data_IF_835258681301
#
_entry.id   IF_835258681301
#
_cell.length_a   1.000
_cell.length_b   1.000
_cell.length_c   1.000
_cell.angle_alpha   90.00
_cell.angle_beta   90.00
_cell.angle_gamma   90.00
#
_symmetry.space_group_name_H-M   'P 1'
#
loop_
_entity.id
_entity.type
_entity.pdbx_description
1 polymer ?
#
# COMPACT_ATOMS: atom_id res chain seq x y z
N UNK A 1 8.79 18.13 71.56
CA UNK A 1 8.00 18.12 70.86
C UNK A 1 6.20 18.99 71.13
N UNK A 2 6.02 19.13 69.93
CA UNK A 2 4.81 20.14 70.38
C UNK A 2 3.48 19.17 70.25
N UNK A 3 2.74 18.81 71.32
CA UNK A 3 2.03 17.77 71.05
C UNK A 3 0.55 18.02 70.71
N UNK A 4 0.16 19.05 70.57
CA UNK A 4 -0.52 20.01 69.60
C UNK A 4 -1.06 19.38 67.96
N UNK A 5 0.26 19.19 67.28
CA UNK A 5 0.48 19.11 66.05
C UNK A 5 0.81 17.63 65.61
N UNK A 6 1.55 16.94 66.76
CA UNK A 6 2.25 15.66 66.84
C UNK A 6 3.83 16.28 65.85
N UNK A 7 3.85 16.97 64.93
CA UNK A 7 5.37 17.34 64.13
C UNK A 7 6.45 17.63 65.07
N UNK A 8 7.40 17.23 65.11
CA UNK A 8 8.90 17.80 65.27
C UNK A 8 9.24 18.76 64.73
N UNK A 9 9.37 18.60 63.66
CA UNK A 9 9.61 20.40 63.17
C UNK A 9 8.82 21.02 62.50
N UNK A 10 8.69 22.33 62.76
CA UNK A 10 7.64 23.10 62.31
C UNK A 10 7.88 24.51 61.67
N UNK A 11 9.30 24.82 61.80
CA UNK A 11 9.49 26.47 61.18
C UNK A 11 10.80 26.21 60.79
N UNK A 12 11.42 26.57 59.97
CA UNK A 12 12.84 26.62 59.52
C UNK A 12 13.77 27.03 60.51
N UNK A 13 13.45 27.74 61.32
CA UNK A 13 14.55 28.33 62.63
C UNK A 13 14.81 26.91 63.67
N UNK A 14 13.80 25.55 63.39
CA UNK A 14 13.84 24.50 64.39
C UNK A 14 14.80 23.63 63.44
N UNK A 15 14.60 23.35 62.11
CA UNK A 15 16.01 22.57 61.40
C UNK A 15 15.57 23.03 60.30
N UNK A 16 16.36 23.73 59.34
CA UNK A 16 15.67 24.45 57.91
C UNK A 16 16.23 22.98 57.12
N UNK A 17 16.85 22.40 57.28
CA UNK A 17 17.26 21.12 56.17
C UNK A 17 16.58 19.94 56.43
N UNK A 18 15.95 19.75 58.00
CA UNK A 18 15.00 18.55 57.87
C UNK A 18 13.18 19.16 57.33
N UNK A 19 13.49 20.40 57.71
CA UNK A 19 12.08 21.22 56.98
C UNK A 19 11.92 20.76 55.42
N UNK A 20 12.98 21.08 54.85
CA UNK A 20 13.42 20.76 53.21
C UNK A 20 12.79 19.60 52.83
N UNK A 21 13.70 19.06 53.55
CA UNK A 21 13.42 17.16 53.09
C UNK A 21 12.16 17.20 53.66
N UNK A 22 11.16 17.25 54.85
CA UNK A 22 9.67 16.73 54.76
C UNK A 22 9.16 17.53 53.59
N UNK A 23 9.05 18.91 53.28
CA UNK A 23 8.73 19.60 52.15
C UNK A 23 8.58 18.83 50.95
N UNK A 24 9.72 18.51 50.56
CA UNK A 24 10.07 17.77 49.17
C UNK A 24 9.28 15.81 49.51
N UNK A 25 9.63 15.09 50.43
CA UNK A 25 8.70 14.11 50.49
C UNK A 25 7.52 14.12 50.86
N UNK A 26 7.07 15.30 51.35
CA UNK A 26 5.33 15.44 50.91
C UNK A 26 5.11 15.89 49.58
N UNK A 27 5.72 16.82 49.03
CA UNK A 27 5.81 17.44 47.50
C UNK A 27 5.54 15.66 46.86
N UNK A 28 6.58 14.97 46.70
CA UNK A 28 6.45 13.97 46.05
C UNK A 28 5.80 12.74 46.58
N UNK A 29 5.05 12.47 48.06
CA UNK A 29 3.83 11.87 48.34
C UNK A 29 3.17 12.36 47.26
N UNK A 30 2.59 13.29 47.08
CA UNK A 30 1.20 14.29 46.56
C UNK A 30 1.31 13.56 45.29
N UNK A 31 2.70 13.54 44.34
CA UNK A 31 2.96 13.70 42.94
C UNK A 31 2.80 11.91 42.44
N UNK A 32 3.48 11.38 43.39
CA UNK A 32 3.34 10.28 43.20
C UNK A 32 1.47 9.48 43.51
N UNK A 33 1.09 10.08 44.49
CA UNK A 33 -0.59 9.41 44.90
C UNK A 33 -1.15 9.92 43.11
N UNK A 34 -0.48 10.96 42.59
CA UNK A 34 -1.33 11.25 41.01
C UNK A 34 -0.90 10.34 39.85
N UNK A 35 0.56 10.40 40.16
CA UNK A 35 1.30 9.02 39.17
C UNK A 35 0.14 8.01 39.38
N UNK A 36 0.13 7.42 40.60
CA UNK A 36 -0.85 6.22 40.79
C UNK A 36 -2.28 6.26 39.84
N UNK A 37 -3.20 7.45 40.05
CA UNK A 37 -4.27 7.74 39.51
C UNK A 37 -4.00 7.82 37.96
N UNK A 38 -2.90 8.46 37.24
CA UNK A 38 -2.46 8.12 35.85
C UNK A 38 -2.56 7.48 35.56
N UNK A 39 -1.60 6.55 36.16
CA UNK A 39 -1.24 4.88 35.63
C UNK A 39 -2.64 3.95 36.10
N UNK A 40 -3.30 4.34 36.68
CA UNK A 40 -5.10 3.95 36.80
C UNK A 40 -5.99 4.05 35.15
N UNK A 41 -5.89 5.15 34.88
CA UNK A 41 -6.43 6.13 33.82
C UNK A 41 -5.67 5.08 32.14
N UNK A 42 -4.33 4.73 32.29
CA UNK A 42 -3.39 4.01 31.59
C UNK A 42 -4.07 2.65 31.61
N UNK A 43 -4.48 1.62 32.83
CA UNK A 43 -5.02 0.28 33.05
C UNK A 43 -6.43 0.27 32.03
N UNK A 44 -7.13 1.77 32.59
CA UNK A 44 -8.85 1.34 31.42
C UNK A 44 -8.29 1.90 30.32
N UNK A 45 -7.82 2.31 29.89
CA UNK A 45 -7.19 2.79 28.71
C UNK A 45 -7.22 1.15 28.16
N UNK A 46 -6.16 0.51 28.51
CA UNK A 46 -5.57 -0.84 28.14
C UNK A 46 -7.04 -2.00 28.19
N UNK A 47 -7.31 -1.68 29.06
CA UNK A 47 -9.00 -2.87 28.85
C UNK A 47 -10.10 -2.46 28.21
N UNK A 48 -10.45 -1.10 27.71
CA UNK A 48 -11.00 -0.73 26.50
C UNK A 48 -10.27 -1.32 25.22
N UNK A 49 -8.94 -0.76 25.09
CA UNK A 49 -8.26 -1.53 23.95
C UNK A 49 -7.97 -2.86 23.60
N UNK A 50 -7.96 -4.06 24.75
CA UNK A 50 -7.91 -5.02 24.83
C UNK A 50 -9.23 -6.00 24.37
N UNK A 51 -10.52 -5.02 25.30
CA UNK A 51 -11.72 -5.97 25.09
C UNK A 51 -12.02 -5.55 23.39
N UNK A 52 -11.39 -4.69 22.57
CA UNK A 52 -11.96 -3.98 21.58
C UNK A 52 -10.85 -5.24 20.33
N UNK A 53 -9.95 -5.60 20.83
CA UNK A 53 -8.87 -6.21 20.17
C UNK A 53 -9.81 -7.81 20.28
N UNK A 54 -9.98 -8.20 21.46
CA UNK A 54 -11.31 -9.49 21.23
C UNK A 54 -11.85 -9.64 20.34
N UNK A 55 -12.94 -8.42 20.47
CA UNK A 55 -14.16 -8.59 18.73
C UNK A 55 -13.66 -8.64 17.76
N UNK A 56 -12.33 -7.71 17.42
CA UNK A 56 -11.69 -7.52 16.24
C UNK A 56 -10.92 -9.09 15.54
N UNK A 57 -10.51 -9.83 16.74
CA UNK A 57 -10.07 -11.24 16.93
C UNK A 57 -10.70 -12.23 16.05
N UNK A 58 -12.39 -12.12 16.83
CA UNK A 58 -13.12 -12.64 16.36
C UNK A 58 -13.46 -12.36 15.54
N UNK A 59 -13.92 -11.49 14.64
CA UNK A 59 -14.18 -10.67 13.33
C UNK A 59 -13.30 -11.67 12.22
N UNK A 60 -11.76 -11.41 12.41
CA UNK A 60 -10.69 -12.14 11.50
C UNK A 60 -10.66 -13.63 11.13
N UNK A 61 -10.87 -14.09 12.36
CA UNK A 61 -11.32 -15.60 12.85
C UNK A 61 -12.54 -15.74 11.74
N UNK A 62 -13.47 -15.41 12.11
CA UNK A 62 -15.06 -15.44 11.47
C UNK A 62 -14.67 -15.50 9.60
N UNK A 63 -14.01 -14.17 9.49
CA UNK A 63 -13.69 -13.97 7.68
C UNK A 63 -12.28 -14.95 7.00
N UNK A 64 -12.05 -15.83 8.16
CA UNK A 64 -10.60 -16.82 7.63
C UNK A 64 -11.70 -18.37 7.88
N UNK A 65 -12.39 -18.35 8.21
CA UNK A 65 -13.59 -19.54 7.74
C UNK A 65 -14.90 -19.64 6.72
N UNK A 66 -15.10 -18.02 6.51
CA UNK A 66 -15.99 -17.99 5.67
C UNK A 66 -15.05 -17.80 4.31
N UNK A 67 -14.10 -17.75 4.37
CA UNK A 67 -12.94 -17.90 3.45
C UNK A 67 -12.59 -19.25 2.90
N UNK A 68 -12.40 -20.26 3.61
CA UNK A 68 -12.55 -21.48 3.52
C UNK A 68 -13.63 -21.82 3.17
N UNK A 69 -14.71 -21.96 3.52
CA UNK A 69 -15.93 -22.20 2.84
C UNK A 69 -16.33 -22.12 1.52
N UNK A 70 -15.52 -20.81 1.64
CA UNK A 70 -16.19 -20.57 -0.21
C UNK A 70 -14.94 -20.81 -0.86
N UNK A 71 -14.04 -21.58 -0.84
CA UNK A 71 -12.62 -22.02 -1.52
C UNK A 71 -13.14 -23.46 -1.42
N UNK A 72 -13.71 -23.95 -0.80
CA UNK A 72 -15.05 -25.37 -0.92
C UNK A 72 -15.21 -25.56 -2.61
N UNK A 73 -15.01 -26.25 -3.04
CA UNK A 73 -15.67 -26.52 -4.63
C UNK A 73 -16.94 -26.86 -4.40
N UNK A 74 -17.32 -27.39 -3.53
CA UNK A 74 -18.75 -28.13 -3.61
C UNK A 74 -20.19 -26.91 -3.50
N UNK A 75 -19.36 -26.07 -2.92
CA UNK A 75 -20.16 -24.65 -3.16
C UNK A 75 -20.55 -23.77 -4.42
N UNK A 76 -21.80 -23.77 -4.48
CA UNK A 76 -22.29 -23.28 -5.69
C UNK A 76 -21.69 -21.32 -5.46
N UNK A 77 -22.10 -20.87 -7.17
CA UNK A 77 -21.75 -19.49 -7.11
C UNK A 77 -22.86 -18.69 -6.16
N UNK A 78 -23.84 -19.31 -6.02
CA UNK A 78 -24.72 -18.58 -5.02
C UNK A 78 -25.03 -18.60 -3.77
N UNK A 79 -24.19 -19.72 -3.20
CA UNK A 79 -23.34 -19.71 -2.03
C UNK A 79 -23.01 -19.07 -1.59
N UNK A 80 -21.49 -18.62 -2.65
CA UNK A 80 -20.48 -17.83 -2.15
C UNK A 80 -20.81 -16.48 -2.22
N UNK A 81 -21.69 -16.11 -2.83
CA UNK A 81 -22.24 -14.96 -3.33
C UNK A 81 -23.23 -13.89 -1.25
N UNK A 82 -23.58 -15.28 -0.45
CA UNK A 82 -24.11 -14.87 0.48
C UNK A 82 -22.88 -15.09 1.13
N UNK A 83 -22.17 -15.96 1.40
CA UNK A 83 -21.11 -16.08 2.49
C UNK A 83 -19.81 -14.64 2.14
N UNK A 84 -20.18 -14.00 0.60
CA UNK A 84 -19.36 -12.75 0.85
C UNK A 84 -20.07 -11.39 0.94
N UNK A 85 -21.34 -12.12 1.16
CA UNK A 85 -22.09 -10.32 1.86
C UNK A 85 -22.11 -10.91 3.41
N UNK A 86 -21.86 -11.59 3.90
CA UNK A 86 -21.85 -12.15 5.63
C UNK A 86 -20.07 -11.24 5.54
N UNK A 87 -19.05 -11.91 5.24
CA UNK A 87 -17.47 -11.49 5.41
C UNK A 87 -18.13 -9.82 4.73
N UNK A 88 -18.20 -9.52 3.68
CA UNK A 88 -18.15 -7.95 3.91
C UNK A 88 -18.87 -7.24 4.89
N UNK A 89 -20.19 -7.39 5.62
CA UNK A 89 -20.54 -6.94 6.73
C UNK A 89 -19.97 -7.00 7.79
N UNK A 90 -19.23 -7.98 8.11
CA UNK A 90 -18.01 -8.56 9.15
C UNK A 90 -16.88 -7.13 9.14
N UNK A 91 -16.23 -6.89 7.61
CA UNK A 91 -15.31 -6.07 7.21
C UNK A 91 -15.76 -4.81 7.51
N UNK A 92 -16.64 -4.19 7.51
CA UNK A 92 -17.78 -3.01 7.96
C UNK A 92 -17.64 -2.81 9.02
N UNK A 93 -17.76 -3.93 10.11
CA UNK A 93 -18.04 -4.07 11.48
C UNK A 93 -16.83 -3.91 12.12
N UNK A 94 -15.73 -4.71 11.38
CA UNK A 94 -13.91 -4.15 11.79
C UNK A 94 -13.55 -3.21 11.92
N UNK A 95 -14.09 -2.72 10.87
CA UNK A 95 -13.68 -1.13 10.62
C UNK A 95 -14.82 -0.02 11.35
N UNK A 96 -15.29 -0.10 11.42
CA UNK A 96 -16.54 -0.31 12.56
C UNK A 96 -15.75 0.31 14.03
N UNK A 97 -15.46 -0.76 14.46
CA UNK A 97 -14.73 -0.92 15.60
C UNK A 97 -13.99 -0.45 15.76
N UNK A 98 -12.80 -0.49 14.75
CA UNK A 98 -11.41 0.61 14.74
C UNK A 98 -11.50 1.82 14.90
N UNK A 99 -12.56 2.74 13.96
CA UNK A 99 -13.11 3.76 13.78
C UNK A 99 -13.56 4.65 14.93
N UNK A 100 -14.45 3.79 15.71
CA UNK A 100 -15.18 4.43 16.93
C UNK A 100 -14.77 3.64 18.26
N UNK A 101 -13.58 3.08 18.57
CA UNK A 101 -13.05 2.85 20.01
C UNK A 101 -12.13 3.75 20.42
N UNK A 102 -12.37 4.73 21.42
CA UNK A 102 -11.70 6.04 22.24
C UNK A 102 -12.07 5.68 23.46
N UNK A 103 -11.14 6.36 24.27
CA UNK A 103 -10.99 6.43 25.53
C UNK A 103 -10.45 8.11 25.69
N UNK A 104 -11.35 8.61 26.46
CA UNK A 104 -11.55 10.29 26.74
C UNK A 104 -11.05 11.29 25.52
N UNK A 105 -12.21 10.81 24.26
CA UNK A 105 -12.20 11.40 23.24
C UNK A 105 -10.91 10.65 22.20
N UNK A 106 -10.06 10.30 22.86
CA UNK A 106 -8.73 10.08 21.83
C UNK A 106 -9.18 8.48 21.60
N UNK A 107 -9.20 8.91 19.76
CA UNK A 107 -9.37 7.25 18.89
C UNK A 107 -7.95 6.51 18.81
N UNK A 108 -8.35 5.02 19.52
CA UNK A 108 -7.54 3.96 19.97
C UNK A 108 -6.50 3.40 18.86
N UNK A 109 -7.55 3.71 17.59
CA UNK A 109 -6.96 2.56 16.45
C UNK A 109 -6.71 3.60 15.13
N UNK A 110 -6.74 5.16 15.10
CA UNK A 110 -6.73 5.58 13.82
C UNK A 110 -4.92 6.14 13.45
N UNK A 111 -4.64 6.02 14.28
CA UNK A 111 -3.06 6.62 13.92
C UNK A 111 -2.62 7.97 14.74
N UNK A 112 -3.71 8.13 15.50
CA UNK A 112 -3.37 9.11 16.44
C UNK A 112 -2.42 8.96 18.30
N UNK A 113 -2.30 7.13 18.30
CA UNK A 113 -2.25 7.15 19.29
C UNK A 113 -0.65 6.57 19.05
N UNK A 114 0.60 6.79 18.19
CA UNK A 114 1.48 6.42 18.07
C UNK A 114 2.62 6.65 19.26
N UNK A 115 2.50 7.65 19.99
CA UNK A 115 2.70 7.00 21.89
C UNK A 115 2.03 7.68 22.44
N UNK A 116 1.55 6.77 23.73
CA UNK A 116 1.20 7.21 24.80
C UNK A 116 1.46 7.74 25.96
N UNK A 117 1.80 8.61 26.26
CA UNK A 117 3.21 8.32 27.85
C UNK A 117 2.38 8.95 29.06
N UNK A 118 2.42 7.67 29.93
CA UNK A 118 1.87 8.66 31.28
C UNK A 118 2.82 8.48 32.27
N UNK A 119 2.64 9.91 32.58
CA UNK A 119 3.01 10.67 33.80
C UNK A 119 2.82 9.47 35.06
N UNK A 120 4.25 8.57 35.63
CA UNK A 120 3.70 7.57 36.84
C UNK A 120 4.51 8.32 37.98
N UNK A 121 5.45 9.65 37.98
CA UNK A 121 6.02 9.84 38.92
C UNK A 121 6.74 11.54 39.15
N UNK A 122 7.46 11.13 39.80
CA UNK A 122 8.26 12.70 40.19
C UNK A 122 9.33 12.82 39.37
N UNK A 123 9.34 14.13 38.63
CA UNK A 123 10.08 14.68 37.45
C UNK A 123 9.87 14.66 35.92
N UNK A 124 10.03 15.28 35.29
CA UNK A 124 9.64 15.10 33.38
C UNK A 124 9.85 14.11 32.83
N UNK A 125 10.43 12.78 33.42
CA UNK A 125 11.15 11.92 32.25
C UNK A 125 10.36 10.96 33.20
N UNK A 126 9.75 10.37 34.07
CA UNK A 126 8.72 8.90 34.58
C UNK A 126 7.67 8.88 34.01
N UNK A 127 7.69 8.73 32.77
CA UNK A 127 6.92 8.19 32.14
C UNK A 127 6.96 6.78 31.82
N UNK A 128 5.53 6.27 31.84
CA UNK A 128 5.30 5.11 30.96
C UNK A 128 4.85 4.87 29.36
N UNK A 129 5.83 4.47 28.63
CA UNK A 129 5.72 4.21 27.03
C UNK A 129 4.48 3.31 26.69
N UNK A 130 3.14 3.80 26.12
CA UNK A 130 1.91 2.47 25.62
C UNK A 130 2.05 2.67 24.33
N UNK A 131 2.18 1.70 23.07
CA UNK A 131 2.36 1.57 22.18
C UNK A 131 1.08 0.76 21.54
N UNK A 132 0.10 0.99 20.79
CA UNK A 132 -1.13 0.22 20.56
C UNK A 132 -0.70 -0.37 19.30
N UNK A 133 0.51 -0.25 18.11
CA UNK A 133 0.98 -0.80 17.60
C UNK A 133 -0.22 0.20 15.83
N UNK A 134 -0.13 1.52 15.63
CA UNK A 134 -0.16 2.26 14.82
C UNK A 134 -1.66 2.48 14.17
N UNK A 135 -1.44 3.16 12.61
CA UNK A 135 -3.09 2.89 12.26
C UNK A 135 -2.97 1.98 11.43
N UNK A 136 -4.35 1.00 11.85
CA UNK A 136 -4.82 0.07 11.08
C UNK A 136 -5.81 0.57 10.21
N UNK A 137 -5.45 0.65 8.78
CA UNK A 137 -5.89 1.25 7.32
C UNK A 137 -7.26 0.92 7.53
N UNK A 138 -8.02 2.07 7.27
CA UNK A 138 -9.29 2.40 7.19
C UNK A 138 -10.30 1.93 6.68
N UNK A 139 -9.90 0.94 5.75
CA UNK A 139 -10.46 0.18 4.80
C UNK A 139 -11.27 0.71 3.66
N UNK A 140 -11.26 2.13 3.57
CA UNK A 140 -11.29 3.00 2.62
C UNK A 140 -10.87 3.57 1.49
N UNK A 141 -11.17 3.05 0.25
CA UNK A 141 -10.82 3.89 -0.76
C UNK A 141 -10.80 5.46 -0.79
N UNK A 142 -9.07 5.74 -1.20
CA UNK A 142 -9.14 7.42 -1.35
C UNK A 142 -9.78 7.73 -2.61
N UNK A 143 -11.12 8.75 -2.37
CA UNK A 143 -11.50 9.30 -3.34
C UNK A 143 -10.80 9.57 -4.89
N UNK A 144 -11.46 9.64 -5.42
CA UNK A 144 -10.74 8.98 -7.09
C UNK A 144 -9.82 10.22 -7.30
N UNK A 145 -8.70 9.77 -7.70
CA UNK A 145 -8.22 11.33 -8.69
C UNK A 145 -8.13 11.49 -9.78
N UNK A 146 -8.65 12.19 -10.31
CA UNK A 146 -9.06 12.78 -11.91
C UNK A 146 -7.73 13.30 -12.60
N UNK A 147 -7.16 12.45 -13.16
CA UNK A 147 -5.75 13.30 -13.85
C UNK A 147 -6.13 13.61 -15.82
N UNK A 148 -5.54 14.34 -16.07
CA UNK A 148 -6.34 14.67 -17.71
C UNK A 148 -4.99 14.29 -18.11
N UNK A 149 -4.99 13.59 -19.29
CA UNK A 149 -3.14 13.26 -20.44
C UNK A 149 -3.64 14.19 -21.21
N UNK A 150 -4.61 15.12 -21.56
CA UNK A 150 -4.90 16.26 -22.81
C UNK A 150 -4.52 15.48 -23.95
N UNK A 151 -5.53 14.26 -24.24
CA UNK A 151 -5.22 13.62 -25.60
C UNK A 151 -6.63 12.70 -25.67
N UNK A 152 -7.17 12.96 -26.58
CA UNK A 152 -8.58 12.82 -27.29
C UNK A 152 -9.09 11.39 -26.64
N UNK A 153 -8.29 9.90 -26.91
CA UNK A 153 -8.52 9.11 -26.69
C UNK A 153 -7.44 7.81 -25.88
N UNK A 154 -7.40 7.71 -24.80
CA UNK A 154 -6.84 6.28 -23.74
C UNK A 154 -8.01 5.32 -24.29
N UNK A 155 -6.79 4.59 -25.07
CA UNK A 155 -7.68 3.22 -25.39
C UNK A 155 -7.35 2.08 -24.27
N UNK A 156 -5.77 1.62 -23.88
CA UNK A 156 -5.47 0.52 -23.05
C UNK A 156 -4.92 1.30 -21.82
N UNK A 157 -4.38 0.37 -20.79
CA UNK A 157 -3.84 0.79 -19.44
C UNK A 157 -2.94 -0.48 -19.08
N UNK A 158 -1.66 -0.62 -18.84
CA UNK A 158 -1.37 -1.30 -17.91
C UNK A 158 -0.36 -1.16 -17.08
N UNK A 159 -0.19 -1.59 -15.77
CA UNK A 159 0.83 -1.70 -14.65
C UNK A 159 1.75 -2.09 -14.93
N UNK A 160 3.12 -1.08 -14.00
CA UNK A 160 4.53 -2.31 -13.60
C UNK A 160 4.94 -0.93 -13.04
N UNK A 161 6.03 -1.46 -12.68
CA UNK A 161 6.89 0.01 -11.77
C UNK A 161 8.17 0.04 -13.08
N UNK A 162 8.29 1.19 -13.51
CA UNK A 162 9.23 1.22 -14.90
C UNK A 162 10.00 2.32 -14.69
N UNK A 163 9.93 2.68 -13.16
CA UNK A 163 11.57 3.32 -12.93
C UNK A 163 12.07 2.72 -12.10
N UNK A 164 11.69 1.88 -11.24
CA UNK A 164 12.45 0.40 -10.42
C UNK A 164 12.42 1.48 -8.87
N UNK A 165 11.46 2.27 -8.69
CA UNK A 165 11.38 3.06 -7.52
C UNK A 165 10.66 2.07 -6.10
N UNK A 166 9.81 0.87 -6.65
CA UNK A 166 8.74 -0.38 -5.76
C UNK A 166 7.13 0.34 -5.63
N UNK A 167 6.99 1.45 -6.63
CA UNK A 167 5.73 1.67 -6.49
C UNK A 167 5.23 1.47 -7.88
N UNK A 168 3.60 1.21 -8.29
CA UNK A 168 3.65 0.46 -8.84
C UNK A 168 3.05 2.15 -9.94
N UNK A 169 3.25 1.63 -11.43
CA UNK A 169 3.14 3.02 -12.12
C UNK A 169 2.23 2.61 -13.55
N UNK A 170 1.94 3.39 -14.29
CA UNK A 170 0.65 2.67 -14.92
C UNK A 170 1.36 3.42 -16.67
N UNK A 171 1.09 2.92 -17.64
CA UNK A 171 1.46 3.05 -18.84
C UNK A 171 0.14 2.96 -19.33
N UNK A 172 -0.60 4.64 -20.73
CA UNK A 172 -1.70 4.43 -21.10
C UNK A 172 -1.22 4.67 -22.82
N UNK A 173 -2.07 3.40 -23.35
CA UNK A 173 -1.78 3.28 -25.08
C UNK A 173 -3.28 4.43 -25.42
N UNK A 174 -2.30 5.66 -25.94
CA UNK A 174 -3.21 6.63 -26.56
C UNK A 174 -3.30 6.52 -28.34
N UNK A 175 -3.49 7.62 -28.84
CA UNK A 175 -4.09 7.37 -30.70
C UNK A 175 -2.24 7.25 -31.34
N UNK A 176 -1.26 7.93 -30.76
CA UNK A 176 0.31 7.50 -31.49
C UNK A 176 1.24 7.67 -30.20
N UNK A 177 0.70 7.73 -28.83
CA UNK A 177 1.62 7.89 -28.05
C UNK A 177 1.42 6.94 -26.80
N UNK A 178 2.65 6.85 -26.48
CA UNK A 178 2.48 6.00 -24.85
C UNK A 178 2.22 7.16 -23.32
N UNK A 179 1.64 7.12 -22.91
CA UNK A 179 1.95 7.97 -21.53
C UNK A 179 2.36 7.29 -20.29
N UNK A 180 3.54 7.35 -19.71
CA UNK A 180 4.19 6.70 -18.66
C UNK A 180 3.52 7.77 -17.37
N UNK A 181 2.45 7.28 -16.37
CA UNK A 181 2.82 7.84 -15.37
C UNK A 181 3.01 7.63 -14.10
N UNK A 182 4.23 8.47 -13.24
CA UNK A 182 5.14 7.17 -12.28
C UNK A 182 4.43 7.84 -11.27
N UNK A 183 3.86 6.72 -10.13
CA UNK A 183 3.41 6.76 -9.44
C UNK A 183 3.88 7.19 -8.04
N UNK A 184 3.64 8.03 -7.20
CA UNK A 184 4.20 8.78 -6.28
C UNK A 184 3.92 7.84 -4.61
N UNK A 185 3.03 7.04 -4.63
CA UNK A 185 2.79 5.99 -3.64
C UNK A 185 1.38 6.48 -2.51
N UNK A 186 0.66 7.74 -2.81
CA UNK A 186 -0.57 8.39 -2.34
C UNK A 186 -1.57 8.16 -3.70
N UNK A 187 -1.38 7.57 -4.26
CA UNK A 187 -2.61 7.79 -5.35
C UNK A 187 -2.22 8.72 -6.52
N UNK A 188 -1.03 9.67 -6.54
CA UNK A 188 -1.06 10.56 -8.03
C UNK A 188 -0.14 9.97 -8.27
N UNK A 189 -0.10 10.43 -9.55
CA UNK A 189 1.26 10.23 -10.99
C UNK A 189 1.93 11.38 -11.34
N UNK A 190 2.50 11.19 -11.67
CA UNK A 190 3.18 12.35 -12.31
C UNK A 190 3.57 11.69 -13.86
N UNK A 191 2.62 12.34 -15.00
CA UNK A 191 2.52 11.69 -16.36
C UNK A 191 3.52 12.56 -17.27
N UNK A 192 4.17 11.65 -18.00
CA UNK A 192 5.30 11.78 -19.07
C UNK A 192 4.71 11.19 -20.44
N UNK A 193 4.30 11.66 -20.87
CA UNK A 193 4.73 10.96 -22.79
C UNK A 193 5.50 10.54 -23.03
N UNK A 194 5.85 9.43 -23.04
CA UNK A 194 6.78 8.93 -24.28
C UNK A 194 6.30 9.21 -25.35
N UNK A 195 7.98 9.37 -25.98
CA UNK A 195 8.02 9.61 -27.55
C UNK A 195 6.97 8.88 -28.29
N UNK A 196 7.19 8.86 -29.52
CA UNK A 196 5.90 8.43 -30.69
C UNK A 196 6.33 6.82 -30.75
N UNK A 197 5.24 5.71 -30.72
CA UNK A 197 5.41 4.82 -30.83
C UNK A 197 5.23 4.39 -31.75
N UNK A 198 4.78 5.10 -33.04
CA UNK A 198 4.73 4.85 -34.66
C UNK A 198 2.80 5.37 -34.33
N UNK A 199 2.12 5.57 -35.78
CA UNK A 199 1.04 5.86 -36.10
C UNK A 199 0.09 4.50 -35.74
N UNK A 200 -1.07 4.87 -34.97
CA UNK A 200 -2.41 3.83 -35.21
C UNK A 200 -1.84 2.31 -34.37
N UNK A 201 -0.94 2.79 -33.21
CA UNK A 201 -0.67 1.62 -32.75
C UNK A 201 -1.87 0.84 -31.81
N UNK A 202 -2.36 -0.25 -32.10
CA UNK A 202 -3.39 -1.17 -31.50
C UNK A 202 -3.44 -1.64 -30.25
N UNK A 203 -2.31 -2.23 -29.78
CA UNK A 203 -1.34 -2.74 -28.68
C UNK A 203 -0.25 -2.40 -27.75
N UNK A 204 0.06 -1.99 -27.00
CA UNK A 204 1.50 -1.99 -26.39
C UNK A 204 1.37 -3.52 -25.14
N UNK A 205 2.68 -4.12 -25.55
CA UNK A 205 2.73 -5.15 -24.32
C UNK A 205 4.51 -4.91 -23.69
N UNK A 206 4.51 -4.73 -22.66
CA UNK A 206 5.54 -4.89 -21.52
C UNK A 206 6.47 -5.83 -21.45
N UNK A 207 7.69 -6.35 -21.57
CA UNK A 207 8.32 -7.48 -21.53
C UNK A 207 9.91 -6.96 -21.11
N UNK A 208 10.79 -7.99 -20.34
CA UNK A 208 12.32 -7.75 -20.13
C UNK A 208 12.63 -8.37 -21.48
N UNK A 209 13.07 -7.89 -22.85
CA UNK A 209 13.22 -8.59 -24.13
C UNK A 209 14.55 -8.84 -24.71
N UNK A 210 15.72 -7.84 -23.42
CA UNK A 210 16.93 -7.70 -23.75
C UNK A 210 18.35 -8.46 -22.44
N UNK A 211 16.84 -8.98 -21.64
CA UNK A 211 17.09 -9.46 -20.18
C UNK A 211 18.10 -8.74 -19.50
N UNK A 212 17.74 -7.19 -19.19
CA UNK A 212 18.62 -6.61 -19.00
C UNK A 212 18.03 -6.35 -17.01
N UNK A 213 16.70 -6.85 -17.10
CA UNK A 213 16.15 -6.34 -16.21
C UNK A 213 14.97 -5.06 -15.62
N UNK A 214 15.26 -4.45 -17.19
CA UNK A 214 14.57 -3.73 -16.90
C UNK A 214 13.31 -3.94 -18.21
N UNK A 215 11.99 -3.31 -17.74
CA UNK A 215 10.55 -3.58 -18.62
C UNK A 215 10.87 -2.82 -20.10
N UNK A 216 10.73 -3.38 -21.02
CA UNK A 216 10.78 -2.42 -22.61
C UNK A 216 9.37 -2.74 -23.00
N UNK A 217 9.02 -2.16 -24.14
CA UNK A 217 7.69 -2.09 -24.84
C UNK A 217 7.84 -2.95 -26.38
N UNK A 218 7.05 -3.98 -26.50
CA UNK A 218 6.84 -4.30 -27.79
C UNK A 218 5.45 -3.76 -28.53
N UNK A 219 4.96 -3.74 -29.67
CA UNK A 219 4.07 -2.43 -30.10
C UNK A 219 3.18 -3.39 -31.65
N UNK A 220 2.33 -3.23 -32.05
CA UNK A 220 2.01 -3.22 -33.08
C UNK A 220 1.00 -2.10 -33.64
N UNK A 221 0.93 -1.99 -35.36
CA UNK A 221 0.18 -1.01 -35.66
C UNK A 221 -0.49 -1.51 -36.47
N UNK A 222 -2.01 -1.37 -36.22
CA UNK A 222 -2.46 -1.82 -37.66
C UNK A 222 -2.28 -0.60 -39.13
N UNK A 223 -2.36 0.81 -38.77
CA UNK A 223 -2.05 2.00 -39.79
C UNK A 223 -0.91 1.23 -40.61
N UNK A 224 0.04 1.10 -40.21
CA UNK A 224 1.26 1.11 -40.84
C UNK A 224 2.11 -0.73 -40.87
N UNK A 225 1.29 -1.52 -40.28
CA UNK A 225 1.41 -2.77 -40.56
C UNK A 225 2.47 -3.17 -39.75
N UNK A 226 3.15 -2.51 -38.86
CA UNK A 226 5.33 -2.97 -37.56
C UNK A 226 4.53 -3.02 -37.29
N UNK A 227 5.67 -3.99 -36.79
CA UNK A 227 5.97 -4.51 -35.25
C UNK A 227 6.84 -4.01 -34.95
N UNK A 228 7.05 -3.54 -33.82
CA UNK A 228 8.32 -2.17 -32.98
C UNK A 228 8.29 -2.85 -31.60
N UNK A 229 9.55 -2.66 -30.98
CA UNK A 229 9.89 -2.57 -29.75
C UNK A 229 10.65 -1.29 -29.50
N UNK A 230 10.65 -0.64 -27.85
CA UNK A 230 11.39 0.08 -27.53
C UNK A 230 11.66 -0.43 -26.05
N UNK A 231 13.44 -0.11 -26.04
CA UNK A 231 14.09 -0.53 -24.99
C UNK A 231 13.76 0.21 -23.62
N UNK A 232 13.38 0.39 -22.29
CA UNK A 232 13.91 0.75 -21.20
C UNK A 232 14.63 1.31 -20.48
N UNK A 233 14.73 2.51 -20.04
CA UNK A 233 16.24 3.07 -19.49
C UNK A 233 16.38 3.10 -17.71
N UNK A 234 14.82 2.35 -17.42
CA UNK A 234 14.77 2.17 -16.04
C UNK A 234 14.63 3.49 -15.30
N UNK A 235 14.12 4.63 -15.80
CA UNK A 235 13.49 5.74 -14.85
C UNK A 235 12.12 5.93 -15.60
N UNK A 236 11.22 5.34 -15.97
CA UNK A 236 10.14 5.43 -16.55
C UNK A 236 9.80 6.18 -18.28
N UNK A 237 11.05 6.30 -19.09
CA UNK A 237 11.61 6.74 -20.19
C UNK A 237 12.06 5.48 -20.94
N UNK A 238 12.09 5.81 -22.53
CA UNK A 238 12.50 4.76 -23.55
C UNK A 238 12.92 4.98 -24.23
N UNK A 239 13.80 4.21 -25.17
CA UNK A 239 14.21 4.30 -26.40
C UNK A 239 13.68 5.12 -27.56
N UNK A 240 13.88 5.53 -28.05
CA UNK A 240 13.41 5.72 -29.92
C UNK A 240 12.86 4.11 -30.42
N UNK A 241 11.85 3.94 -31.09
CA UNK A 241 10.96 2.56 -31.41
C UNK A 241 12.07 2.14 -32.52
N UNK A 242 12.01 0.45 -32.54
CA UNK A 242 12.88 0.27 -33.39
C UNK A 242 11.52 -0.72 -34.38
N UNK A 243 11.72 -0.82 -35.47
CA UNK A 243 11.06 -1.66 -36.08
C UNK A 243 11.48 -3.51 -35.96
N UNK A 244 11.09 -4.06 -36.37
CA UNK A 244 10.80 -5.76 -35.97
C UNK A 244 10.44 -6.13 -37.42
N UNK A 245 11.24 -6.27 -38.86
CA UNK A 245 10.70 -6.80 -39.78
C UNK A 245 10.35 -8.26 -39.81
N UNK A 246 8.97 -7.97 -40.34
CA UNK A 246 8.61 -9.18 -40.95
C UNK A 246 7.89 -9.20 -41.80
N UNK A 247 7.37 -10.22 -42.63
CA UNK A 247 6.61 -10.12 -43.43
C UNK A 247 4.95 -10.60 -43.37
N UNK A 248 4.63 -9.75 -42.59
CA UNK A 248 3.20 -9.88 -41.81
C UNK A 248 2.16 -8.91 -42.18
N UNK A 249 1.28 -9.67 -43.01
CA UNK A 249 0.43 -8.29 -43.20
C UNK A 249 -1.02 -8.28 -42.46
N UNK A 250 -0.73 -7.02 -41.74
CA UNK A 250 -1.97 -6.01 -40.02
C UNK A 250 -2.03 -7.45 -39.05
N UNK A 251 -1.32 -6.47 -38.39
CA UNK A 251 -1.23 -7.38 -37.06
C UNK A 251 -2.74 -6.86 -36.16
N UNK A 252 -3.08 -8.05 -35.74
CA UNK A 252 -4.50 -7.54 -35.02
C UNK A 252 -4.69 -8.19 -33.19
N UNK A 253 -3.30 -9.23 -32.61
CA UNK A 253 -3.22 -9.54 -31.81
C UNK A 253 -1.65 -9.68 -31.41
N UNK A 254 -1.02 -9.23 -30.41
CA UNK A 254 -0.05 -9.24 -29.80
C UNK A 254 0.58 -9.30 -28.33
N UNK A 255 0.74 -10.76 -28.17
CA UNK A 255 1.62 -11.36 -26.85
C UNK A 255 3.10 -11.19 -27.16
N UNK A 256 3.57 -11.79 -25.75
CA UNK A 256 5.20 -11.48 -25.16
C UNK A 256 5.22 -12.16 -24.04
N UNK A 257 5.68 -13.37 -24.30
CA UNK A 257 6.07 -14.84 -23.47
C UNK A 257 7.30 -15.05 -23.67
N UNK A 258 7.90 -16.19 -22.23
CA UNK A 258 8.74 -17.63 -23.28
C UNK A 258 8.07 -18.34 -23.40
N UNK A 259 7.72 -18.85 -25.12
CA UNK A 259 6.96 -19.64 -25.79
C UNK A 259 7.76 -20.98 -25.77
N UNK A 260 9.35 -21.08 -26.07
CA UNK A 260 9.57 -22.26 -26.34
C UNK A 260 10.50 -22.36 -24.77
N UNK A 261 10.36 -22.21 -23.65
CA UNK A 261 11.26 -22.59 -22.59
C UNK A 261 12.44 -22.71 -21.44
N UNK A 262 13.04 -21.12 -22.78
CA UNK A 262 14.52 -20.71 -22.77
C UNK A 262 14.89 -19.68 -21.58
N UNK A 263 13.70 -19.08 -20.91
CA UNK A 263 14.06 -18.09 -20.41
C UNK A 263 14.09 -16.69 -20.71
N UNK A 264 14.08 -16.75 -22.22
CA UNK A 264 13.88 -15.43 -22.87
C UNK A 264 11.98 -15.07 -23.28
N UNK A 265 12.14 -13.73 -23.73
CA UNK A 265 11.30 -13.13 -24.15
C UNK A 265 10.72 -13.92 -25.52
N UNK A 266 10.07 -14.40 -26.01
CA UNK A 266 9.42 -14.63 -27.55
C UNK A 266 7.77 -13.69 -27.77
N UNK A 267 7.83 -13.64 -29.11
CA UNK A 267 6.59 -12.73 -29.25
C UNK A 267 5.73 -13.20 -30.44
N UNK A 268 4.76 -13.36 -29.57
CA UNK A 268 3.33 -14.03 -30.52
C UNK A 268 2.52 -12.77 -30.95
N UNK A 269 2.38 -13.01 -32.38
CA UNK A 269 1.65 -12.12 -33.28
C UNK A 269 0.30 -13.09 -34.10
N UNK A 270 -1.34 -12.33 -34.43
CA UNK A 270 -1.99 -12.88 -35.55
C UNK A 270 -1.67 -12.45 -36.87
N UNK A 271 -1.56 -13.28 -37.69
CA UNK A 271 -1.61 -12.49 -39.26
C UNK A 271 -3.20 -12.45 -39.63
N UNK A 272 -4.20 -12.00 -40.15
CA UNK A 272 -4.98 -11.57 -40.26
C UNK A 272 -5.34 -12.04 -41.86
N UNK A 273 -4.02 -11.46 -42.43
CA UNK A 273 -4.06 -12.04 -44.17
C UNK A 273 -3.74 -13.45 -44.27
N UNK A 274 -3.14 -13.85 -43.61
CA UNK A 274 -2.97 -15.44 -43.69
C UNK A 274 -3.41 -16.44 -42.94
N UNK A 275 -4.37 -15.81 -41.82
CA UNK A 275 -4.87 -16.47 -41.33
C UNK A 275 -3.98 -17.52 -40.09
N UNK A 276 -2.46 -16.89 -39.93
CA UNK A 276 -1.74 -18.02 -39.11
C UNK A 276 -1.32 -16.50 -37.79
N UNK A 277 -0.70 -17.74 -36.55
CA UNK A 277 0.18 -17.21 -35.76
C UNK A 277 1.43 -17.68 -35.83
N UNK A 278 2.18 -16.56 -35.69
CA UNK A 278 3.43 -16.03 -36.33
C UNK A 278 4.18 -16.17 -34.66
N UNK A 279 5.31 -17.10 -34.40
CA UNK A 279 5.92 -16.84 -33.03
C UNK A 279 7.49 -16.42 -33.18
N UNK A 280 7.79 -15.65 -33.00
CA UNK A 280 9.52 -15.25 -33.00
C UNK A 280 10.11 -15.69 -31.80
N UNK A 281 11.22 -16.28 -31.83
CA UNK A 281 11.96 -17.20 -30.69
C UNK A 281 12.95 -15.30 -30.57
N UNK A 282 13.17 -15.19 -28.88
CA UNK A 282 13.75 -14.26 -28.55
C UNK A 282 15.06 -14.98 -27.97
N UNK A 283 16.09 -13.96 -28.50
CA UNK A 283 17.47 -14.83 -28.02
C UNK A 283 17.80 -14.18 -26.62
N UNK A 284 17.17 -13.17 -26.05
CA UNK A 284 17.36 -12.73 -24.83
C UNK A 284 18.47 -11.18 -25.13
N UNK A 285 18.55 -10.60 -26.43
CA UNK A 285 19.53 -9.57 -26.44
C UNK A 285 18.78 -8.78 -27.19
N UNK A 286 17.53 -8.67 -27.22
CA UNK A 286 16.53 -7.95 -28.12
C UNK A 286 16.50 -8.29 -29.37
N UNK A 287 17.49 -9.02 -29.74
CA UNK A 287 16.93 -10.16 -31.14
C UNK A 287 15.67 -10.93 -31.38
N UNK A 288 15.24 -11.18 -32.62
CA UNK A 288 14.22 -11.91 -32.63
C UNK A 288 14.37 -12.95 -33.98
N UNK A 289 14.03 -14.46 -33.98
CA UNK A 289 14.25 -14.88 -35.23
C UNK A 289 12.86 -16.15 -35.27
N UNK A 290 12.94 -16.06 -36.63
CA UNK A 290 11.43 -17.47 -37.16
C UNK A 290 11.49 -18.96 -35.87
#
# INVERSE_FOLDING_TARGET
>A
MNVSSGSRIRRAVDDAAGLTIADDLHASARINKQGIRNINDGISLLQVADAAIENLSEIVVRLQELAEQAANGTYSSKQRKVLNIEAQALQDEFFRITQTTSFNDKKLFTGDFDSLQIQAGVGSNTTLDLGLGGAIGTGEFKPVVNQSLGDPSPSRISSADYNLDGILDFAILATDKLYIGLGTGDGSFSINPVTTLGTSVSQAKQADINNDGILDFVTNSAGDSTLRYSLGNGDGTFQDSEIISLPVNNYAALNVSDFNGDGFADIAVTDRVDDEVRVLLGDGTGAFNE
#
